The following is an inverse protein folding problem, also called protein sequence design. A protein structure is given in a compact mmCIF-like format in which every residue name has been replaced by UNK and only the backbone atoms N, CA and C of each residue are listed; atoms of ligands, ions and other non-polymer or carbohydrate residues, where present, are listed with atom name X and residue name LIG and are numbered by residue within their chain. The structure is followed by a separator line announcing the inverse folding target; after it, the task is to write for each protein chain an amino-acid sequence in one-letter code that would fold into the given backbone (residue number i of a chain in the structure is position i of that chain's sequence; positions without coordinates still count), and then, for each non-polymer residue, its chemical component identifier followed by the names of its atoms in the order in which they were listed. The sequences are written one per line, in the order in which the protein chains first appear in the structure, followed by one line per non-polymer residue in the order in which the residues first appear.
data_IF_017155823351
#
_entry.id   IF_017155823351
#
_cell.length_a   1.000
_cell.length_b   1.000
_cell.length_c   1.000
_cell.angle_alpha   90.00
_cell.angle_beta   90.00
_cell.angle_gamma   90.00
#
_symmetry.space_group_name_H-M   'P 1'
#
loop_
_entity.id
_entity.type
_entity.pdbx_description
1 polymer ?
#
# COMPACT_ATOMS: atom_id res chain seq x y z
N UNK A 1 -0.81 12.42 -13.18
CA UNK A 1 -0.36 11.08 -12.16
C UNK A 1 -1.94 10.63 -12.50
N UNK A 2 -2.05 8.92 -12.06
CA UNK A 2 -2.81 8.08 -11.17
C UNK A 2 -2.52 8.04 -10.45
N UNK A 3 -3.50 8.14 -9.51
CA UNK A 3 -3.74 7.77 -7.82
C UNK A 3 -4.61 6.61 -7.91
N UNK A 4 -4.44 5.91 -7.21
CA UNK A 4 -5.38 4.53 -7.12
C UNK A 4 -5.69 4.44 -5.50
N UNK A 5 -7.07 4.98 -5.46
CA UNK A 5 -7.84 4.59 -3.80
C UNK A 5 -8.67 3.15 -3.77
N UNK A 6 -8.43 2.57 -2.67
CA UNK A 6 -9.58 1.52 -2.20
C UNK A 6 -10.96 2.12 -2.57
N UNK A 7 -11.78 1.25 -3.14
CA UNK A 7 -12.90 1.19 -3.61
C UNK A 7 -13.82 1.28 -2.19
N UNK A 8 -13.54 0.68 -1.13
CA UNK A 8 -14.69 0.82 -0.10
C UNK A 8 -14.38 1.82 0.79
N UNK A 9 -12.84 2.27 1.56
CA UNK A 9 -12.57 3.22 1.98
C UNK A 9 -11.81 4.53 1.60
N UNK A 10 -12.00 4.39 0.31
CA UNK A 10 -11.43 5.96 -0.08
C UNK A 10 -10.16 5.77 0.45
N UNK A 11 -8.98 4.91 0.96
CA UNK A 11 -7.49 5.94 1.17
C UNK A 11 -7.17 5.58 0.04
N UNK A 12 -5.68 6.23 -0.39
CA UNK A 12 -4.93 5.91 -1.53
C UNK A 12 -3.88 4.80 -1.24
N UNK A 13 -3.71 4.19 -1.98
CA UNK A 13 -2.61 2.98 -1.61
C UNK A 13 -1.66 2.56 -2.42
N UNK A 14 -1.87 3.26 -4.30
CA UNK A 14 -0.35 3.08 -5.15
C UNK A 14 -1.04 3.78 -5.88
N UNK A 15 0.08 4.93 -6.95
CA UNK A 15 -0.02 5.42 -8.19
C UNK A 15 0.27 4.85 -9.57
N UNK A 16 -0.10 5.33 -10.15
CA UNK A 16 0.82 4.55 -11.58
C UNK A 16 2.36 5.27 -12.16
N UNK A 17 3.09 5.59 -10.83
CA UNK A 17 4.29 5.75 -10.90
C UNK A 17 5.20 4.60 -10.31
N UNK A 18 4.75 3.64 -9.94
CA UNK A 18 5.43 2.23 -9.45
C UNK A 18 5.12 1.30 -10.41
N UNK A 19 4.80 1.97 -11.66
CA UNK A 19 4.90 0.76 -12.59
C UNK A 19 3.81 -0.49 -12.28
N UNK A 20 3.04 -0.69 -11.77
CA UNK A 20 1.81 -1.25 -11.22
C UNK A 20 1.81 -2.66 -12.91
N UNK A 21 2.22 -3.78 -12.29
CA UNK A 21 2.25 -4.57 -13.23
C UNK A 21 1.27 -5.89 -12.67
N UNK A 22 0.70 -7.14 -13.74
CA UNK A 22 -0.09 -7.93 -13.52
C UNK A 22 1.01 -9.18 -12.39
N UNK A 23 0.24 -9.48 -11.44
CA UNK A 23 0.61 -10.33 -10.88
C UNK A 23 0.92 -11.73 -11.22
N UNK A 24 2.57 -12.29 -11.30
CA UNK A 24 2.66 -13.58 -11.51
C UNK A 24 1.65 -14.35 -10.73
N UNK A 25 1.01 -14.63 -9.36
CA UNK A 25 0.32 -15.07 -8.52
C UNK A 25 -1.35 -15.36 -9.31
N UNK A 26 -1.65 -14.05 -9.62
CA UNK A 26 -3.22 -13.89 -10.37
C UNK A 26 -3.50 -12.74 -11.29
N UNK A 27 -3.96 -12.89 -12.31
CA UNK A 27 -4.17 -11.53 -13.37
C UNK A 27 -5.05 -10.76 -12.48
N UNK A 28 -5.73 -10.65 -11.47
CA UNK A 28 -6.56 -9.92 -10.70
C UNK A 28 -5.92 -9.60 -9.51
N UNK A 29 -4.85 -9.57 -9.10
CA UNK A 29 -3.48 -8.81 -8.40
C UNK A 29 -2.55 -8.05 -9.46
N UNK A 30 -2.53 -6.74 -8.93
CA UNK A 30 -0.83 -6.09 -9.24
C UNK A 30 0.15 -6.20 -8.13
N UNK A 31 1.29 -5.97 -8.78
CA UNK A 31 2.92 -5.81 -7.92
C UNK A 31 3.23 -4.78 -8.38
N UNK A 32 4.40 -4.24 -7.52
CA UNK A 32 5.06 -3.00 -7.72
C UNK A 32 6.09 -3.52 -7.08
N UNK A 33 7.36 -3.25 -7.25
CA UNK A 33 8.71 -2.63 -6.37
C UNK A 33 8.41 -1.59 -5.69
N UNK A 34 8.65 -1.61 -4.56
CA UNK A 34 8.69 -0.83 -3.02
C UNK A 34 10.63 -0.51 -2.84
N UNK A 35 10.45 0.42 -2.65
CA UNK A 35 11.71 1.05 -2.38
C UNK A 35 12.15 1.66 -1.08
N UNK A 36 13.69 1.23 -0.28
CA UNK A 36 13.40 1.87 1.11
C UNK A 36 14.03 3.44 1.07
N UNK A 37 13.82 4.68 0.96
CA UNK A 37 14.43 5.91 1.43
C UNK A 37 14.81 6.31 3.07
N UNK A 38 15.87 7.01 2.72
CA UNK A 38 16.20 7.93 4.36
C UNK A 38 15.02 9.11 3.95
N UNK A 39 14.43 9.77 5.09
CA UNK A 39 13.49 10.86 5.60
C UNK A 39 13.82 11.63 7.06
N UNK A 40 13.69 12.57 7.50
CA UNK A 40 14.02 13.44 8.11
C UNK A 40 12.58 12.74 9.09
N UNK A 41 13.13 12.34 10.33
CA UNK A 41 11.68 11.67 11.27
C UNK A 41 10.61 12.79 11.24
N UNK A 42 9.59 12.76 11.29
CA UNK A 42 8.36 13.39 11.13
C UNK A 42 7.38 13.38 10.20
N UNK A 43 8.21 13.36 9.08
CA UNK A 43 7.84 13.55 7.76
C UNK A 43 7.94 14.86 6.99
N UNK A 44 8.32 14.88 5.64
CA UNK A 44 8.61 16.00 5.08
C UNK A 44 8.20 17.35 5.06
N UNK A 45 6.70 17.77 5.44
CA UNK A 45 5.80 18.77 4.41
C UNK A 45 5.69 19.56 6.06
N UNK A 46 6.20 19.54 6.77
CA UNK A 46 6.20 20.38 8.44
C UNK A 46 6.97 20.87 9.17
N UNK A 47 8.34 21.52 8.20
CA UNK A 47 9.47 21.51 8.19
C UNK A 47 9.20 23.37 7.62
N UNK A 48 8.18 24.31 8.07
CA UNK A 48 8.54 25.33 7.71
C UNK A 48 9.95 25.76 8.48
N UNK A 49 10.79 26.00 7.38
CA UNK A 49 12.02 26.60 7.50
C UNK A 49 11.96 28.03 8.81
N UNK A 50 11.66 28.10 9.75
CA UNK A 50 11.43 29.23 10.31
C UNK A 50 12.97 30.00 10.27
N UNK A 51 13.31 30.48 9.51
CA UNK A 51 14.58 31.04 8.79
C UNK A 51 15.11 31.46 7.64
N UNK A 52 14.03 31.74 6.67
CA UNK A 52 14.57 32.65 5.38
C UNK A 52 14.14 34.13 6.07
N UNK A 53 14.72 34.62 6.72
CA UNK A 53 15.32 36.13 6.68
C UNK A 53 16.54 36.35 6.34
N UNK A 54 16.68 37.00 5.03
CA UNK A 54 17.74 37.60 4.36
C UNK A 54 17.90 38.94 4.77
N UNK A 55 18.34 38.94 6.07
CA UNK A 55 19.17 40.09 6.46
C UNK A 55 20.07 40.54 7.83
N UNK A 56 20.64 40.92 7.90
CA UNK A 56 21.22 41.34 9.19
C UNK A 56 22.04 40.01 10.10
N UNK A 57 23.66 40.33 9.93
CA UNK A 57 24.23 40.31 10.92
C UNK A 57 24.28 39.50 12.09
N UNK A 58 25.71 38.95 12.63
CA UNK A 58 25.91 38.35 14.28
C UNK A 58 24.82 37.61 15.00
N UNK A 59 25.00 36.30 15.00
CA UNK A 59 24.47 35.42 16.01
C UNK A 59 25.40 34.45 16.33
N UNK A 60 26.94 34.18 16.76
CA UNK A 60 26.85 32.96 17.25
C UNK A 60 26.66 32.07 17.62
N UNK A 61 27.03 30.67 17.01
CA UNK A 61 26.60 29.51 17.51
C UNK A 61 25.23 29.47 18.37
N UNK A 62 23.81 28.87 17.59
CA UNK A 62 23.19 27.74 18.55
C UNK A 62 22.22 26.58 17.92
N UNK A 63 23.44 25.82 18.09
CA UNK A 63 22.22 24.35 18.04
C UNK A 63 21.92 23.85 16.33
N UNK A 64 22.67 23.57 15.29
CA UNK A 64 22.30 22.55 14.45
C UNK A 64 21.90 21.24 15.02
N UNK A 65 20.89 21.51 15.85
CA UNK A 65 20.08 19.90 16.06
C UNK A 65 20.46 18.69 14.84
N UNK A 66 20.97 17.84 14.70
CA UNK A 66 21.26 16.42 14.13
C UNK A 66 19.91 16.26 13.37
N UNK A 67 18.83 16.86 11.91
CA UNK A 67 17.72 16.08 11.75
C UNK A 67 18.33 14.41 12.08
N UNK A 68 17.27 13.79 12.88
CA UNK A 68 17.37 11.96 12.89
C UNK A 68 16.93 11.62 11.57
N UNK A 69 16.99 11.11 10.88
CA UNK A 69 17.20 10.33 9.73
C UNK A 69 16.59 8.89 10.04
N UNK A 70 15.06 8.84 9.40
CA UNK A 70 14.65 7.34 9.73
C UNK A 70 14.42 6.26 8.13
N UNK A 71 14.81 5.39 7.82
CA UNK A 71 14.43 4.30 6.27
C UNK A 71 13.35 4.07 6.41
N UNK A 72 12.30 4.77 5.25
CA UNK A 72 10.86 4.47 5.55
C UNK A 72 10.80 3.97 4.04
N UNK A 73 10.20 2.72 3.52
CA UNK A 73 9.11 2.77 2.47
C UNK A 73 8.82 3.75 1.52
N UNK A 74 9.17 3.72 0.08
CA UNK A 74 8.42 5.01 -0.63
C UNK A 74 6.87 4.29 -0.84
N UNK A 75 6.29 3.18 -0.80
CA UNK A 75 4.68 3.28 -0.47
C UNK A 75 4.09 3.79 0.54
N UNK A 76 4.78 3.46 2.04
CA UNK A 76 4.70 3.73 3.87
C UNK A 76 4.52 5.39 3.52
N UNK A 77 5.31 6.12 3.16
CA UNK A 77 5.24 7.28 2.74
C UNK A 77 4.61 8.21 2.20
N UNK A 78 4.49 7.74 1.42
CA UNK A 78 3.51 8.29 0.06
C UNK A 78 2.37 8.11 0.17
N UNK A 79 1.72 7.32 0.44
CA UNK A 79 0.05 6.93 0.72
C UNK A 79 -0.12 6.60 2.10
N UNK A 80 0.67 7.08 3.24
CA UNK A 80 0.62 6.85 4.59
C UNK A 80 -0.22 5.79 4.80
N UNK A 81 0.20 4.32 4.30
CA UNK A 81 -0.03 3.00 4.86
C UNK A 81 0.68 3.18 6.05
N UNK A 82 0.07 1.99 6.67
CA UNK A 82 0.43 1.71 8.33
C UNK A 82 0.91 0.46 8.45
N UNK A 83 1.67 -0.42 8.96
CA UNK A 83 2.42 -1.35 9.13
C UNK A 83 1.62 -2.19 10.13
N UNK A 84 0.85 -3.34 10.01
CA UNK A 84 0.47 -4.22 11.36
C UNK A 84 1.63 -4.31 11.79
N UNK A 85 1.87 -3.95 13.03
CA UNK A 85 2.59 -4.91 14.15
C UNK A 85 2.26 -6.31 14.18
N UNK A 86 3.38 -7.34 14.56
CA UNK A 86 2.69 -8.29 14.65
C UNK A 86 2.25 -8.66 15.89
N UNK A 87 1.57 -8.08 16.48
CA UNK A 87 0.54 -8.13 17.36
C UNK A 87 -1.05 -7.75 16.78
N UNK A 88 -0.98 -7.21 16.04
CA UNK A 88 -1.75 -6.73 14.88
C UNK A 88 -2.20 -7.63 14.00
N UNK A 89 -1.37 -8.78 13.44
CA UNK A 89 -1.23 -9.29 12.52
C UNK A 89 -2.42 -10.86 12.69
N UNK A 90 -3.15 -10.68 11.66
CA UNK A 90 -4.37 -11.30 11.87
C UNK A 90 -4.07 -12.83 11.84
N UNK A 91 -4.20 -13.92 12.58
CA UNK A 91 -4.09 -14.98 12.32
C UNK A 91 -4.34 -15.59 10.85
N UNK A 92 -3.42 -16.35 10.60
CA UNK A 92 -3.67 -17.24 8.95
C UNK A 92 -5.28 -17.53 9.21
N UNK A 93 -6.08 -17.87 9.82
CA UNK A 93 -7.74 -18.13 9.67
C UNK A 93 -8.09 -16.80 9.65
N UNK A 94 -7.89 -16.16 10.59
CA UNK A 94 -8.35 -15.04 10.59
C UNK A 94 -8.30 -13.77 9.04
N UNK A 95 -7.00 -14.16 8.58
CA UNK A 95 -7.09 -13.39 7.58
C UNK A 95 -7.41 -14.16 5.98
N UNK A 96 -7.34 -15.65 5.93
CA UNK A 96 -8.35 -16.22 5.24
C UNK A 96 -10.19 -15.79 4.99
N UNK A 97 -9.76 -15.96 6.48
CA UNK A 97 -11.72 -15.33 6.24
C UNK A 97 -12.03 -14.27 6.50
N UNK A 98 -10.96 -12.81 6.32
CA UNK A 98 -11.05 -11.36 5.79
C UNK A 98 -10.89 -11.51 4.65
N UNK A 99 -9.63 -12.36 3.53
CA UNK A 99 -10.26 -12.60 1.97
C UNK A 99 -11.33 -12.82 1.55
N UNK A 100 -11.91 -14.16 2.21
CA UNK A 100 -13.08 -14.60 1.54
C UNK A 100 -14.14 -13.39 1.70
N UNK A 101 -14.30 -12.74 2.72
CA UNK A 101 -15.38 -11.25 3.19
C UNK A 101 -15.12 -10.33 2.32
N UNK A 102 -14.02 -10.08 2.00
CA UNK A 102 -13.41 -8.96 0.91
C UNK A 102 -13.76 -9.18 -0.53
N UNK A 103 -13.69 -10.42 -1.18
CA UNK A 103 -13.79 -10.69 -2.50
C UNK A 103 -15.20 -10.72 -2.33
N UNK A 104 -16.00 -11.49 -1.32
CA UNK A 104 -17.58 -11.38 -1.44
C UNK A 104 -17.98 -10.17 -1.60
N UNK A 105 -17.66 -9.06 -1.03
CA UNK A 105 -17.78 -7.51 -0.89
C UNK A 105 -17.21 -6.60 -2.71
N UNK A 106 -15.94 -7.47 -2.92
CA UNK A 106 -15.36 -6.82 -4.31
C UNK A 106 -16.54 -7.81 -5.38
N UNK A 107 -16.87 -8.78 -5.31
CA UNK A 107 -17.54 -9.43 -6.49
C UNK A 107 -18.86 -8.52 -6.65
N UNK A 108 -19.67 -8.18 -5.43
CA UNK A 108 -20.85 -7.20 -5.36
C UNK A 108 -20.78 -5.81 -6.61
N UNK A 109 -19.52 -5.30 -6.03
CA UNK A 109 -19.02 -4.14 -6.80
C UNK A 109 -18.51 -4.49 -7.58
N UNK A 110 -18.11 -5.18 -8.49
CA UNK A 110 -17.44 -5.62 -9.91
C UNK A 110 -18.67 -5.64 -10.63
N UNK A 111 -19.90 -6.41 -9.86
CA UNK A 111 -20.95 -6.55 -10.75
C UNK A 111 -21.45 -5.25 -11.66
N UNK A 112 -21.80 -3.99 -10.55
CA UNK A 112 -22.23 -2.30 -11.08
C UNK A 112 -20.65 -1.94 -11.93
N UNK A 113 -19.77 -2.50 -12.47
CA UNK A 113 -18.48 -1.66 -13.05
C UNK A 113 -18.33 -2.26 -14.10
N UNK A 114 -17.81 -4.11 -13.88
CA UNK A 114 -17.66 -4.37 -15.40
C UNK A 114 -18.36 -5.34 -15.87
N UNK A 115 -18.19 -5.78 -17.38
CA UNK A 115 -18.56 -6.50 -18.42
C UNK A 115 -19.27 -7.85 -17.57
N UNK A 116 -20.12 -8.42 -18.46
CA UNK A 116 -20.64 -9.67 -18.15
C UNK A 116 -19.16 -10.86 -17.82
N UNK A 117 -18.23 -10.45 -19.51
CA UNK A 117 -17.07 -10.90 -19.66
C UNK A 117 -15.95 -10.93 -18.59
N UNK A 118 -15.74 -9.55 -17.95
CA UNK A 118 -14.32 -9.23 -16.90
C UNK A 118 -15.05 -9.98 -16.05
N UNK A 119 -16.40 -9.70 -15.41
CA UNK A 119 -17.04 -9.95 -14.30
C UNK A 119 -16.78 -12.04 -14.00
N UNK A 120 -16.68 -12.66 -15.48
CA UNK A 120 -16.77 -13.99 -15.28
C UNK A 120 -15.44 -14.25 -15.48
N UNK A 121 -14.92 -13.55 -15.85
CA UNK A 121 -12.85 -14.10 -16.16
C UNK A 121 -12.57 -13.88 -14.51
N UNK A 122 -12.79 -12.61 -13.65
CA UNK A 122 -12.42 -12.33 -12.49
C UNK A 122 -13.29 -13.19 -11.33
N UNK A 123 -14.43 -13.82 -11.44
CA UNK A 123 -15.02 -15.11 -10.59
C UNK A 123 -14.30 -16.15 -10.79
N UNK A 124 -13.50 -16.16 -12.15
CA UNK A 124 -12.62 -17.63 -12.45
C UNK A 124 -11.38 -17.84 -11.61
N UNK A 125 -11.00 -16.44 -11.78
CA UNK A 125 -9.66 -16.23 -10.88
C UNK A 125 -9.58 -16.02 -9.59
N UNK A 126 -10.64 -15.55 -9.21
CA UNK A 126 -10.86 -15.60 -7.44
C UNK A 126 -10.62 -16.17 -6.31
N UNK A 127 -10.54 -17.45 -6.57
CA UNK A 127 -10.24 -18.89 -5.82
C UNK A 127 -8.77 -18.97 -5.51
N UNK A 128 -8.13 -19.09 -6.71
CA UNK A 128 -6.99 -19.08 -7.15
C UNK A 128 -6.06 -17.93 -6.47
N UNK A 129 -6.39 -17.05 -6.45
CA UNK A 129 -5.97 -15.34 -5.83
C UNK A 129 -6.13 -16.02 -4.29
N UNK A 130 -7.16 -16.23 -3.83
CA UNK A 130 -7.34 -16.38 -2.45
C UNK A 130 -6.49 -17.81 -2.24
N UNK A 131 -6.18 -18.66 -2.41
CA UNK A 131 -6.00 -19.91 -2.22
C UNK A 131 -3.92 -19.78 -2.19
N UNK A 132 -3.90 -18.95 -3.19
CA UNK A 132 -2.38 -18.80 -3.40
C UNK A 132 -1.87 -17.63 -2.37
N UNK A 133 -2.82 -16.60 -2.20
CA UNK A 133 -2.25 -15.58 -0.90
C UNK A 133 -2.56 -16.04 0.81
N UNK A 134 -3.49 -16.95 0.80
CA UNK A 134 -3.85 -17.41 2.48
C UNK A 134 -2.28 -18.79 2.25
N UNK A 135 -2.04 -19.38 1.16
CA UNK A 135 -0.88 -20.37 0.95
C UNK A 135 0.96 -19.51 1.83
N UNK A 136 0.67 -18.13 1.04
CA UNK A 136 1.78 -17.48 1.49
C UNK A 136 1.96 -16.82 2.43
N UNK A 137 0.46 -16.81 3.30
CA UNK A 137 0.61 -16.10 4.47
C UNK A 137 1.31 -15.55 4.98
N UNK A 138 2.15 -16.78 5.39
CA UNK A 138 3.85 -16.90 6.70
C UNK A 138 4.92 -15.81 5.94
N UNK A 139 5.18 -15.82 5.33
CA UNK A 139 5.80 -14.64 4.23
C UNK A 139 5.55 -13.15 3.82
N UNK A 140 4.35 -13.00 3.97
CA UNK A 140 3.79 -11.76 4.12
C UNK A 140 3.95 -10.66 5.18
N UNK A 141 4.12 -9.50 5.19
CA UNK A 141 3.99 -8.07 6.10
C UNK A 141 2.65 -7.69 5.58
N UNK A 142 1.76 -6.75 6.18
CA UNK A 142 1.02 -6.37 6.07
C UNK A 142 0.88 -4.96 6.35
N UNK A 143 0.32 -3.88 5.00
CA UNK A 143 -0.39 -2.50 5.61
C UNK A 143 -1.38 -2.64 5.46
N UNK A 144 -2.14 -1.68 6.47
CA UNK A 144 -3.41 -0.70 5.90
C UNK A 144 -2.89 0.56 5.31
N UNK A 145 -4.30 0.95 4.77
CA UNK A 145 -4.38 2.26 4.49
C UNK A 145 -4.38 3.40 5.88
N UNK A 146 -4.51 4.58 4.84
CA UNK A 146 -4.64 5.66 6.31
C UNK A 146 -5.47 5.72 7.14
N UNK A 147 -7.24 5.29 7.08
CA UNK A 147 -8.15 5.24 7.88
C UNK A 147 -8.06 3.68 8.84
N UNK A 148 -6.81 3.20 8.41
CA UNK A 148 -7.61 2.17 9.49
C UNK A 148 -8.77 0.95 9.40
N UNK A 149 -9.56 1.07 8.21
CA UNK A 149 -10.65 0.83 8.05
C UNK A 149 -10.48 -0.69 7.72
N UNK A 150 -11.77 -1.94 8.41
CA UNK A 150 -11.20 -3.21 8.03
C UNK A 150 -11.50 -3.07 6.79
N UNK A 151 -13.01 -2.81 6.45
CA UNK A 151 -13.39 -3.10 5.37
C UNK A 151 -12.44 -2.69 3.94
N UNK A 152 -11.15 -1.87 3.98
CA UNK A 152 -10.38 -2.12 3.28
C UNK A 152 -9.69 -3.62 2.88
N UNK A 153 -9.06 -3.06 1.56
CA UNK A 153 -7.75 -4.15 1.25
C UNK A 153 -7.07 -4.16 2.33
N UNK A 154 -5.55 -4.94 2.57
CA UNK A 154 -4.37 -5.24 2.64
C UNK A 154 -3.78 -5.03 1.76
N UNK A 155 -2.65 -3.99 1.99
CA UNK A 155 -1.05 -3.95 0.90
C UNK A 155 -0.63 -5.23 1.47
N UNK A 156 -0.02 -6.18 0.57
CA UNK A 156 0.74 -7.14 1.33
C UNK A 156 2.09 -6.77 1.04
N UNK A 157 3.07 -7.02 1.53
CA UNK A 157 4.38 -6.95 0.94
C UNK A 157 5.16 -7.43 1.45
N UNK A 158 6.04 -8.67 0.14
CA UNK A 158 7.39 -9.56 0.21
C UNK A 158 8.31 -9.82 -0.19
N UNK A 159 9.34 -10.27 -0.58
CA UNK A 159 10.17 -9.77 -0.96
C UNK A 159 10.17 -11.05 -2.40
N UNK A 160 10.94 -10.32 -3.29
CA UNK A 160 11.70 -11.45 -4.59
C UNK A 160 12.23 -12.01 -4.38
N UNK A 161 12.42 -12.97 -5.64
CA UNK A 161 13.12 -14.17 -5.73
C UNK A 161 14.96 -13.81 -5.05
N UNK A 162 15.52 -12.65 -5.27
CA UNK A 162 16.48 -11.77 -4.53
C UNK A 162 16.71 -12.16 -2.94
N UNK A 163 15.35 -12.50 -2.58
CA UNK A 163 15.66 -11.63 -0.65
C UNK A 163 15.31 -10.44 -0.40
N UNK A 164 15.56 -9.86 -1.17
CA UNK A 164 16.29 -8.70 -0.75
C UNK A 164 15.37 -7.03 -1.23
N UNK A 165 14.94 -7.48 -2.48
CA UNK A 165 13.91 -6.05 -3.52
C UNK A 165 12.54 -6.76 -2.47
N UNK A 166 11.63 -5.70 -2.06
CA UNK A 166 10.47 -6.00 -1.54
C UNK A 166 9.41 -5.61 -2.54
N UNK A 167 8.39 -5.86 -2.39
CA UNK A 167 7.01 -5.65 -4.12
C UNK A 167 5.93 -5.89 -2.65
N UNK A 168 5.04 -5.01 -3.34
CA UNK A 168 3.57 -4.86 -3.05
C UNK A 168 2.83 -5.59 -4.04
N UNK A 169 1.66 -6.38 -2.71
CA UNK A 169 0.41 -6.99 -3.86
C UNK A 169 -0.58 -5.85 -3.29
N UNK A 170 -1.13 -5.62 -4.61
CA UNK A 170 -2.98 -4.93 -4.26
C UNK A 170 -3.86 -6.31 -5.16
N UNK A 171 -5.22 -5.72 -4.57
CA UNK A 171 -6.00 -6.53 -5.54
C UNK A 171 -6.68 -5.39 -6.94
N UNK A 172 -6.22 -5.06 -7.63
CA UNK A 172 -6.16 -4.68 -8.91
C UNK A 172 -7.80 -3.56 -9.32
N UNK A 173 -8.67 -4.96 -8.91
CA UNK A 173 -10.16 -4.63 -9.06
C UNK A 173 -10.79 -3.93 -8.26
N UNK A 174 -10.29 -4.12 -7.04
CA UNK A 174 -10.73 -2.98 -5.47
C UNK A 174 -9.85 -1.62 -5.61
N UNK A 175 -9.60 -1.22 -6.92
CA UNK A 175 -8.94 0.17 -6.70
C UNK A 175 -10.54 0.64 -7.28
N UNK A 176 -10.33 2.02 -7.92
CA UNK A 176 -10.55 3.49 -7.76
C UNK A 176 -9.61 4.36 -8.91
N UNK A 177 -9.54 4.80 -9.83
CA UNK A 177 -8.52 5.55 -10.43
C UNK A 177 -8.91 7.03 -10.54
N UNK A 178 -8.41 7.42 -10.21
CA UNK A 178 -8.52 8.85 -10.42
C UNK A 178 -6.77 9.68 -11.31
N UNK A 179 -7.67 10.88 -12.04
CA UNK A 179 -6.32 11.28 -12.79
C UNK A 179 -5.76 12.64 -12.21
N UNK A 180 -4.41 12.97 -11.87
CA UNK A 180 -4.51 14.23 -11.00
C UNK A 180 -3.37 15.30 -12.07
#
# INVERSE_FOLDING_TARGET
MIIYTDAFTGDELVSDTFNLQPSKISPILWECDVRKFSRPVGGGDDFQLEGANPSAEDVEESGGGETEMEMVHDIEDQFRLNWLKDEFRPSKEAFKAGLKAYLKRLQKYLVTIQSEEEHAAWKAAAPGALKALSANYDNYDFMVGESHNPDGQYVLIDFREDGVTPYALIWKDGLKETKV
#
